data_IF_162686114284
#
_entry.id   IF_162686114284
#
_cell.length_a   1.000
_cell.length_b   1.000
_cell.length_c   1.000
_cell.angle_alpha   90.00
_cell.angle_beta   90.00
_cell.angle_gamma   90.00
#
_symmetry.space_group_name_H-M   'P 1'
#
loop_
_entity.id
_entity.type
_entity.pdbx_description
1 polymer ?
#
# COMPACT_ATOMS: atom_id res chain seq x y z
N UNK A 1 1.00 24.61 -18.17
CA UNK A 1 2.33 24.81 -17.35
C UNK A 1 3.57 23.90 -17.44
N UNK A 2 4.67 24.27 -18.14
CA UNK A 2 5.61 23.14 -18.77
C UNK A 2 6.34 22.42 -17.48
N UNK A 3 5.76 21.40 -17.49
CA UNK A 3 6.49 20.49 -16.50
C UNK A 3 7.42 20.64 -16.83
N UNK A 4 8.25 20.26 -15.69
CA UNK A 4 10.23 20.61 -15.76
C UNK A 4 11.27 19.15 -15.88
N UNK A 5 9.86 18.24 -16.35
CA UNK A 5 10.67 16.58 -16.94
C UNK A 5 9.98 16.76 -18.60
N UNK A 6 11.32 15.90 -19.33
CA UNK A 6 10.95 16.06 -20.78
C UNK A 6 9.36 15.12 -20.55
N UNK A 7 8.81 14.91 -21.78
CA UNK A 7 7.60 14.74 -21.59
C UNK A 7 7.25 12.94 -22.07
N UNK A 8 8.23 12.73 -22.57
CA UNK A 8 9.31 11.10 -22.20
C UNK A 8 8.86 10.64 -20.62
N UNK A 9 8.78 11.10 -19.60
CA UNK A 9 9.07 10.66 -18.30
C UNK A 9 7.57 10.96 -17.97
N UNK A 10 6.89 11.33 -18.54
CA UNK A 10 4.89 11.58 -17.70
C UNK A 10 4.15 10.94 -18.32
N UNK A 11 3.42 10.56 -17.29
CA UNK A 11 1.83 9.62 -17.62
C UNK A 11 1.11 10.40 -17.45
N UNK A 12 -0.42 10.32 -17.91
CA UNK A 12 -1.46 10.72 -18.18
C UNK A 12 -1.81 10.97 -16.71
N UNK A 13 -2.66 11.65 -16.14
CA UNK A 13 -3.76 12.06 -15.22
C UNK A 13 -4.27 11.11 -14.07
N UNK A 14 -4.83 9.84 -15.46
CA UNK A 14 -6.28 8.99 -15.28
C UNK A 14 -4.94 7.93 -14.44
N UNK A 15 -3.64 7.51 -14.98
CA UNK A 15 -3.06 6.65 -14.37
C UNK A 15 -2.68 6.84 -12.61
N UNK A 16 -3.16 7.83 -12.15
CA UNK A 16 -3.32 8.12 -10.74
C UNK A 16 -3.96 6.93 -9.88
N UNK A 17 -5.70 6.86 -10.40
CA UNK A 17 -6.39 5.63 -10.28
C UNK A 17 -5.48 4.49 -10.02
N UNK A 18 -5.16 4.18 -10.98
CA UNK A 18 -3.81 2.88 -10.29
C UNK A 18 -2.49 2.55 -9.82
N UNK A 19 -2.10 4.02 -10.04
CA UNK A 19 -1.09 4.02 -8.65
C UNK A 19 -1.74 3.91 -7.27
N UNK A 20 -2.94 4.87 -7.10
CA UNK A 20 -3.30 4.92 -5.59
C UNK A 20 -3.79 3.81 -5.29
N UNK A 21 -4.42 2.92 -6.07
CA UNK A 21 -5.35 1.18 -6.08
C UNK A 21 -4.01 0.62 -5.51
N UNK A 22 -2.99 0.41 -6.39
CA UNK A 22 -1.49 0.02 -6.25
C UNK A 22 -0.80 -0.42 -5.37
N UNK A 23 -1.36 0.57 -4.49
CA UNK A 23 -0.45 0.98 -3.26
C UNK A 23 -1.04 0.59 -2.08
N UNK A 24 -2.40 1.22 -2.23
CA UNK A 24 -3.05 0.46 -1.04
C UNK A 24 -3.61 -0.72 -1.00
N UNK A 25 -4.13 -1.91 -2.46
CA UNK A 25 -4.31 -2.92 -2.40
C UNK A 25 -2.86 -3.32 -2.76
N UNK A 26 -2.57 -3.89 -1.46
CA UNK A 26 -1.19 -4.98 -1.37
C UNK A 26 -1.70 -6.20 -0.76
N UNK A 27 -0.32 -6.80 -0.01
CA UNK A 27 -0.70 -7.84 0.74
C UNK A 27 -1.54 -7.85 1.53
N UNK A 28 -1.67 -6.70 2.44
CA UNK A 28 -2.30 -6.31 3.70
C UNK A 28 -3.97 -7.12 3.66
N UNK A 29 -4.78 -6.62 2.35
CA UNK A 29 -6.21 -7.54 1.76
C UNK A 29 -6.08 -8.97 2.22
N UNK A 30 -5.04 -9.65 2.38
CA UNK A 30 -5.01 -11.10 2.89
C UNK A 30 -5.69 -11.02 3.76
N UNK A 31 -5.26 -10.30 4.63
CA UNK A 31 -5.41 -10.65 6.15
C UNK A 31 -5.76 -9.38 7.51
N UNK A 32 -6.23 -8.04 6.64
CA UNK A 32 -6.68 -7.16 7.27
C UNK A 32 -7.96 -7.49 8.29
N UNK A 33 -8.94 -8.35 7.75
CA UNK A 33 -10.21 -8.92 8.16
C UNK A 33 -10.12 -9.16 9.31
N UNK A 34 -8.96 -9.96 10.11
CA UNK A 34 -8.79 -10.62 11.07
C UNK A 34 -7.99 -8.96 12.74
N UNK A 35 -7.92 -8.51 11.76
CA UNK A 35 -7.24 -7.13 12.83
C UNK A 35 -7.91 -6.41 12.68
N UNK A 36 -8.87 -5.77 12.34
CA UNK A 36 -10.18 -4.80 12.50
C UNK A 36 -11.36 -5.83 13.14
N UNK A 37 -11.25 -6.69 13.21
CA UNK A 37 -12.16 -7.65 14.13
C UNK A 37 -11.79 -7.54 15.28
N UNK A 38 -10.78 -7.53 15.89
CA UNK A 38 -9.81 -7.29 17.18
C UNK A 38 -10.82 -6.48 18.26
N UNK A 39 -11.00 -5.42 18.26
CA UNK A 39 -11.89 -4.41 18.70
C UNK A 39 -13.33 -4.34 18.57
N UNK A 40 -13.92 -4.15 17.54
CA UNK A 40 -15.24 -3.98 17.32
C UNK A 40 -16.10 -4.95 16.66
N UNK A 41 -15.79 -6.36 16.94
CA UNK A 41 -16.33 -7.65 16.10
C UNK A 41 -16.01 -7.59 14.41
N UNK A 42 -17.84 -7.92 14.33
CA UNK A 42 -18.47 -7.26 12.95
C UNK A 42 -18.32 -6.13 12.48
N UNK A 43 -18.70 -5.47 13.84
CA UNK A 43 -19.01 -3.74 13.61
C UNK A 43 -17.70 -3.15 12.86
N UNK A 44 -16.72 -3.99 12.95
CA UNK A 44 -15.29 -3.23 12.25
C UNK A 44 -15.79 -2.99 10.53
N UNK A 45 -17.00 -2.89 10.05
CA UNK A 45 -17.72 -2.64 8.91
C UNK A 45 -17.32 -1.40 8.79
N UNK A 46 -17.75 -1.01 9.69
CA UNK A 46 -18.13 0.60 9.98
C UNK A 46 -16.83 1.67 10.08
N UNK A 47 -15.84 0.73 10.60
CA UNK A 47 -14.28 1.42 10.67
C UNK A 47 -13.39 1.65 9.47
N UNK A 48 -14.43 0.79 8.25
CA UNK A 48 -13.75 0.96 7.30
C UNK A 48 -14.05 1.88 6.24
N UNK A 49 -14.66 2.36 6.46
CA UNK A 49 -15.98 4.06 5.89
C UNK A 49 -15.15 4.80 6.99
N UNK A 50 -14.92 4.52 8.27
CA UNK A 50 -14.54 6.05 8.40
C UNK A 50 -13.22 5.85 8.65
N UNK A 51 -12.72 5.25 7.99
CA UNK A 51 -10.51 5.02 7.75
C UNK A 51 -10.90 5.70 6.20
N UNK A 52 -11.76 5.50 5.76
CA UNK A 52 -11.20 5.80 3.93
C UNK A 52 -11.58 7.32 4.57
N UNK A 53 -13.06 8.14 4.91
CA UNK A 53 -13.21 9.39 4.75
C UNK A 53 -11.94 10.09 5.23
N UNK A 54 -11.31 9.87 6.34
CA UNK A 54 -10.38 10.82 7.08
C UNK A 54 -9.09 10.57 6.23
N UNK A 55 -8.95 9.26 5.33
CA UNK A 55 -7.74 9.57 3.96
C UNK A 55 -8.21 10.43 2.83
N UNK A 56 -9.24 10.18 2.28
CA UNK A 56 -10.06 11.23 1.70
C UNK A 56 -9.10 12.71 1.76
N UNK A 57 -9.85 12.71 3.08
CA UNK A 57 -9.20 14.69 3.77
C UNK A 57 -7.93 14.70 3.85
N UNK A 58 -7.00 13.88 4.07
CA UNK A 58 -5.19 13.39 3.91
C UNK A 58 -5.01 13.72 2.55
N UNK A 59 -5.93 12.77 1.42
CA UNK A 59 -5.07 13.18 -0.03
C UNK A 59 -5.57 14.41 -0.60
N UNK A 60 -6.31 15.03 0.14
CA UNK A 60 -7.08 16.63 -0.50
C UNK A 60 -5.50 17.08 0.13
N UNK A 61 -5.31 17.19 1.39
CA UNK A 61 -4.24 17.73 2.45
C UNK A 61 -2.86 17.79 1.05
N UNK A 62 -2.25 16.52 0.84
CA UNK A 62 -1.20 16.17 -0.10
C UNK A 62 -1.19 17.17 -1.13
N UNK A 63 -2.51 16.91 -2.03
CA UNK A 63 -3.01 17.50 -3.34
C UNK A 63 -2.67 19.58 -2.75
N UNK A 64 -3.03 19.77 -1.72
CA UNK A 64 -2.97 21.44 -1.80
C UNK A 64 -1.39 21.67 -1.29
N UNK A 65 -0.73 20.76 -0.80
CA UNK A 65 0.63 20.89 -0.70
C UNK A 65 1.77 20.80 -1.86
N UNK A 66 1.46 20.04 -2.54
CA UNK A 66 1.98 19.84 -3.95
C UNK A 66 1.62 20.87 -4.78
N UNK A 67 0.15 20.99 -4.52
CA UNK A 67 0.24 22.13 -5.48
C UNK A 67 0.44 23.52 -5.70
N UNK A 68 0.66 23.64 -4.28
CA UNK A 68 1.76 25.47 -3.56
C UNK A 68 3.46 25.04 -4.15
N UNK A 69 4.04 23.56 -3.92
CA UNK A 69 5.27 23.55 -4.42
C UNK A 69 5.40 23.05 -5.79
N UNK A 70 4.50 22.85 -6.70
CA UNK A 70 4.49 22.42 -7.73
C UNK A 70 5.85 21.31 -8.39
N UNK A 71 5.44 20.38 -6.81
CA UNK A 71 7.16 19.92 -7.27
C UNK A 71 6.76 18.44 -5.81
N UNK A 72 7.80 18.17 -6.18
CA UNK A 72 7.41 16.79 -5.15
C UNK A 72 7.92 16.98 -3.88
N UNK A 73 7.92 15.98 -2.16
CA UNK A 73 7.98 16.28 -0.97
C UNK A 73 9.43 16.56 -0.65
N UNK A 74 10.17 16.09 -1.85
CA UNK A 74 12.16 16.52 -1.11
C UNK A 74 12.14 18.43 -1.50
N UNK A 75 11.22 18.72 -2.44
CA UNK A 75 11.20 19.84 -2.79
C UNK A 75 10.67 21.00 -1.75
N UNK A 76 9.56 20.67 -1.27
CA UNK A 76 8.87 20.76 0.30
C UNK A 76 9.59 20.95 0.87
N UNK A 77 10.28 20.05 1.35
CA UNK A 77 10.84 20.21 2.50
C UNK A 77 12.08 21.17 2.78
N UNK A 78 12.71 21.22 1.45
CA UNK A 78 13.77 22.32 1.38
C UNK A 78 13.13 23.78 1.50
N UNK A 79 11.93 23.92 0.49
CA UNK A 79 10.79 25.40 0.67
C UNK A 79 10.58 25.73 1.89
N UNK A 80 9.94 24.59 2.82
CA UNK A 80 9.60 24.98 3.87
C UNK A 80 10.74 25.05 4.88
N UNK A 81 11.82 24.31 5.26
CA UNK A 81 12.46 24.50 6.12
C UNK A 81 14.37 24.74 6.07
N UNK A 82 14.60 24.59 4.80
CA UNK A 82 15.90 24.95 3.97
C UNK A 82 16.43 23.42 3.62
N UNK A 83 17.82 23.66 3.83
CA UNK A 83 18.84 22.66 3.56
C UNK A 83 18.91 21.46 4.61
N UNK A 84 19.20 22.09 6.20
CA UNK A 84 19.28 21.27 7.12
C UNK A 84 18.00 20.42 8.11
N UNK A 85 17.17 21.21 8.06
CA UNK A 85 15.82 20.76 8.78
C UNK A 85 15.53 19.87 7.70
N UNK A 86 15.13 20.24 6.08
CA UNK A 86 14.37 19.42 5.09
C UNK A 86 15.45 18.09 4.64
N UNK A 87 16.44 18.70 4.58
CA UNK A 87 17.29 17.07 4.63
C UNK A 87 17.02 16.31 5.51
N UNK A 88 16.91 16.31 6.48
CA UNK A 88 16.66 15.38 7.81
C UNK A 88 15.26 15.04 7.39
N UNK A 89 14.30 15.91 6.79
CA UNK A 89 12.78 15.07 6.93
C UNK A 89 12.87 14.07 6.25
N UNK A 90 13.73 14.73 4.39
CA UNK A 90 14.02 13.98 3.41
C UNK A 90 14.57 12.39 3.64
N UNK A 91 15.35 12.44 4.82
CA UNK A 91 15.62 11.21 5.09
C UNK A 91 14.76 10.33 6.27
N UNK A 92 13.82 10.93 6.70
CA UNK A 92 12.78 10.01 7.48
C UNK A 92 11.81 9.59 6.11
N UNK A 93 11.72 10.05 5.26
CA UNK A 93 11.02 10.12 4.09
C UNK A 93 11.70 8.70 3.39
N UNK A 94 12.75 8.76 3.00
CA UNK A 94 13.50 7.74 2.57
C UNK A 94 13.15 6.93 2.87
N UNK A 95 13.59 6.49 4.55
CA UNK A 95 13.21 5.26 4.90
C UNK A 95 11.82 4.61 5.49
N UNK A 96 11.08 5.36 5.22
CA UNK A 96 9.63 5.30 5.29
C UNK A 96 8.92 4.38 4.31
N UNK A 97 9.31 5.10 2.58
CA UNK A 97 9.05 4.23 1.54
C UNK A 97 9.86 2.81 1.58
N UNK A 98 10.78 2.85 2.10
CA UNK A 98 12.01 1.50 1.66
C UNK A 98 11.46 0.29 3.22
N UNK A 99 10.90 1.02 4.14
CA UNK A 99 10.97 0.21 5.47
C UNK A 99 9.18 -0.23 4.73
N UNK A 100 8.37 0.79 4.14
CA UNK A 100 6.73 -0.46 3.70
C UNK A 100 7.55 -1.15 2.62
N UNK A 101 8.00 -0.99 1.79
CA UNK A 101 8.66 -1.62 0.39
C UNK A 101 9.19 -2.58 1.01
N UNK A 102 10.10 -3.09 2.28
CA UNK A 102 10.54 -4.02 2.75
C UNK A 102 9.73 -4.77 3.47
N UNK A 103 8.62 -4.66 4.43
CA UNK A 103 7.22 -5.17 4.77
C UNK A 103 6.88 -5.65 4.19
N UNK A 104 6.30 -5.17 2.88
CA UNK A 104 5.33 -6.06 1.57
C UNK A 104 6.39 -7.10 0.88
N UNK A 105 7.84 -7.19 0.90
CA UNK A 105 8.81 -7.37 0.17
C UNK A 105 8.50 -9.18 1.12
N UNK A 106 8.39 -8.86 2.31
CA UNK A 106 8.97 -10.20 2.86
C UNK A 106 7.58 -10.83 3.77
N UNK A 107 6.78 -10.45 4.09
CA UNK A 107 4.77 -10.77 4.10
C UNK A 107 4.51 -11.57 2.93
N UNK A 108 5.06 -11.00 1.47
CA UNK A 108 4.80 -12.04 0.08
C UNK A 108 5.56 -13.06 0.06
N UNK A 109 6.96 -12.99 0.62
CA UNK A 109 7.45 -14.26 0.60
C UNK A 109 6.88 -15.38 1.37
N UNK A 110 6.85 -14.80 2.85
CA UNK A 110 6.08 -15.86 3.42
C UNK A 110 4.93 -16.17 3.05
N UNK A 111 4.02 -15.40 2.18
CA UNK A 111 3.02 -16.23 1.48
C UNK A 111 3.14 -17.12 1.12
N UNK A 112 4.45 -17.32 -0.17
CA UNK A 112 4.66 -18.03 -1.37
C UNK A 112 5.33 -19.13 -0.33
N UNK A 113 5.92 -18.88 0.40
CA UNK A 113 6.62 -19.63 1.17
C UNK A 113 5.47 -20.72 2.20
N UNK A 114 4.36 -20.47 2.55
CA UNK A 114 3.59 -21.27 3.35
C UNK A 114 2.28 -21.48 2.28
N UNK A 115 1.95 -21.19 1.37
CA UNK A 115 0.95 -21.47 -0.04
C UNK A 115 1.43 -21.92 -0.75
N UNK A 116 2.99 -21.92 -1.52
CA UNK A 116 3.25 -22.45 -2.52
C UNK A 116 4.42 -23.28 -2.44
N UNK A 117 5.47 -23.13 -1.87
CA UNK A 117 6.78 -23.47 -1.99
C UNK A 117 7.60 -24.00 -0.47
N UNK A 118 6.69 -24.89 0.75
CA UNK A 118 7.22 -24.44 2.22
C UNK A 118 8.71 -24.86 2.12
N UNK A 119 9.29 -25.88 1.34
CA UNK A 119 10.49 -26.69 1.37
C UNK A 119 11.89 -25.58 0.35
N UNK A 120 11.44 -24.48 0.30
CA UNK A 120 11.75 -23.46 -0.80
C UNK A 120 12.39 -22.31 0.38
N UNK A 121 14.00 -21.50 0.20
CA UNK A 121 14.54 -20.82 1.42
C UNK A 121 14.35 -19.33 0.92
N UNK A 122 14.22 -18.71 1.92
CA UNK A 122 14.05 -16.96 1.70
C UNK A 122 14.83 -16.70 0.76
N UNK A 123 15.83 -17.32 0.73
CA UNK A 123 17.03 -16.68 -0.02
C UNK A 123 16.78 -16.62 -1.93
N UNK A 124 16.02 -17.97 -2.28
CA UNK A 124 15.71 -18.52 -3.08
C UNK A 124 14.69 -17.37 -3.68
N UNK A 125 13.50 -17.25 -3.34
CA UNK A 125 12.05 -16.39 -3.26
C UNK A 125 12.62 -15.03 -3.67
N UNK A 126 13.28 -14.48 -2.43
CA UNK A 126 13.97 -13.47 -2.76
C UNK A 126 14.81 -13.20 -3.31
N UNK A 127 15.54 -13.92 -4.05
CA UNK A 127 16.20 -13.33 -5.49
C UNK A 127 15.44 -13.19 -6.62
N UNK A 128 14.73 -14.27 -6.31
CA UNK A 128 13.96 -14.13 -7.64
C UNK A 128 12.93 -12.60 -7.99
N UNK A 129 12.20 -12.25 -6.98
CA UNK A 129 11.23 -11.00 -6.67
C UNK A 129 11.92 -10.28 -6.70
N UNK A 130 13.54 -10.10 -6.47
CA UNK A 130 14.57 -8.92 -6.28
C UNK A 130 15.24 -8.81 -8.15
N UNK A 131 15.35 -9.63 -8.45
CA UNK A 131 15.51 -9.53 -9.96
C UNK A 131 14.32 -8.45 -10.89
N UNK A 132 12.87 -9.00 -10.69
CA UNK A 132 12.31 -8.55 -11.08
C UNK A 132 11.57 -7.54 -10.89
N UNK A 133 11.90 -7.11 -9.45
CA UNK A 133 12.07 -5.48 -9.05
C UNK A 133 12.72 -4.71 -9.50
N UNK A 134 14.12 -5.45 -9.75
CA UNK A 134 15.01 -4.71 -10.36
C UNK A 134 14.91 -4.30 -11.90
N UNK A 135 14.17 -5.38 -12.89
CA UNK A 135 13.98 -4.88 -14.03
C UNK A 135 12.63 -4.07 -13.78
N UNK A 136 11.85 -4.02 -13.39
CA UNK A 136 10.48 -3.57 -13.16
C UNK A 136 11.00 -1.22 -12.79
N UNK A 137 11.86 -1.46 -11.75
CA UNK A 137 12.41 0.20 -11.47
C UNK A 137 13.65 0.49 -12.51
N UNK A 138 14.49 -0.45 -13.01
CA UNK A 138 14.90 0.20 -14.21
C UNK A 138 14.94 0.62 -15.22
N UNK A 139 13.33 -0.08 -15.73
CA UNK A 139 12.50 0.58 -16.74
C UNK A 139 11.75 1.94 -16.24
N UNK A 140 11.99 2.46 -15.46
CA UNK A 140 11.38 3.82 -14.88
C UNK A 140 10.18 3.87 -15.03
N UNK A 141 9.69 5.25 -13.75
CA UNK A 141 8.72 5.24 -14.04
C UNK A 141 7.26 5.17 -14.61
N UNK A 142 7.44 4.97 -16.15
CA UNK A 142 6.32 4.73 -16.78
C UNK A 142 5.89 3.09 -17.18
N UNK A 143 7.10 2.37 -17.13
CA UNK A 143 7.04 0.97 -16.65
C UNK A 143 6.37 0.50 -15.07
N UNK A 144 6.71 0.38 -14.31
CA UNK A 144 5.94 0.96 -13.05
C UNK A 144 4.77 1.41 -13.27
N UNK A 145 4.31 2.07 -14.13
CA UNK A 145 2.95 3.17 -13.90
C UNK A 145 1.97 1.68 -15.10
N UNK A 146 2.75 1.80 -15.98
CA UNK A 146 2.17 0.08 -16.69
C UNK A 146 1.77 -0.98 -16.24
N UNK A 147 2.91 -1.35 -14.96
CA UNK A 147 2.56 -2.65 -14.41
C UNK A 147 1.81 -2.09 -12.64
N UNK A 148 1.57 -0.88 -12.48
CA UNK A 148 0.30 -0.91 -11.40
C UNK A 148 -1.07 -0.99 -12.33
N UNK A 149 -0.99 -0.19 -13.80
CA UNK A 149 -2.32 -1.02 -14.19
C UNK A 149 -2.74 -2.28 -14.67
N UNK A 150 -2.03 -3.17 -15.19
CA UNK A 150 -2.21 -4.34 -15.47
C UNK A 150 -2.16 -5.43 -14.33
N UNK A 151 -1.38 -5.19 -12.93
CA UNK A 151 -1.15 -5.69 -11.48
C UNK A 151 -2.51 -5.07 -10.89
N UNK A 152 -3.60 -3.99 -11.52
CA UNK A 152 -4.81 -3.69 -11.07
C UNK A 152 -6.03 -4.90 -11.86
N UNK A 153 -6.06 -4.54 -13.31
CA UNK A 153 -6.64 -5.07 -14.05
C UNK A 153 -6.72 -6.77 -13.98
N UNK A 154 -5.51 -7.44 -14.03
CA UNK A 154 -5.56 -8.83 -14.46
C UNK A 154 -5.86 -9.56 -12.78
N UNK A 155 -5.48 -9.37 -11.63
CA UNK A 155 -6.31 -9.66 -10.66
C UNK A 155 -7.51 -9.12 -9.82
N UNK A 156 -8.07 -7.95 -10.71
CA UNK A 156 -9.31 -7.59 -10.37
C UNK A 156 -10.08 -8.63 -11.20
N UNK A 157 -10.08 -8.80 -12.53
CA UNK A 157 -10.76 -9.75 -13.37
C UNK A 157 -10.97 -11.38 -12.86
N UNK A 158 -9.65 -11.54 -12.80
CA UNK A 158 -9.37 -13.27 -12.41
C UNK A 158 -9.54 -13.91 -11.02
N UNK A 159 -9.22 -12.49 -9.95
CA UNK A 159 -9.28 -13.10 -8.34
C UNK A 159 -10.32 -12.28 -7.75
N UNK A 160 -11.19 -11.55 -8.30
CA UNK A 160 -12.53 -10.54 -7.46
C UNK A 160 -13.47 -11.65 -7.33
N UNK A 161 -13.77 -12.49 -8.16
CA UNK A 161 -14.79 -12.95 -8.35
C UNK A 161 -14.71 -14.46 -7.62
N UNK A 162 -13.38 -15.15 -7.47
CA UNK A 162 -13.03 -16.23 -6.61
C UNK A 162 -13.76 -15.98 -5.24
N UNK A 163 -13.58 -14.88 -4.65
CA UNK A 163 -14.23 -14.33 -3.17
C UNK A 163 -15.88 -14.32 -3.26
N UNK A 164 -16.52 -14.62 -4.35
CA UNK A 164 -18.19 -14.80 -4.09
C UNK A 164 -18.51 -16.53 -4.20
N UNK A 165 -17.60 -17.20 -4.47
CA UNK A 165 -17.70 -18.36 -4.42
C UNK A 165 -17.90 -19.21 -2.49
N UNK A 166 -17.57 -18.24 -1.55
CA UNK A 166 -17.54 -18.50 -0.36
C UNK A 166 -18.98 -18.17 0.21
N UNK A 167 -19.86 -17.34 -0.40
CA UNK A 167 -21.15 -16.77 -0.29
C UNK A 167 -21.90 -18.10 -0.52
N UNK A 168 -21.68 -19.31 -0.86
CA UNK A 168 -22.39 -20.69 -0.88
C UNK A 168 -23.14 -21.15 0.64
N UNK A 169 -21.84 -20.79 1.39
CA UNK A 169 -21.59 -21.23 2.68
C UNK A 169 -21.64 -19.86 3.92
N UNK A 170 -22.43 -18.67 3.55
CA UNK A 170 -22.21 -17.61 4.00
C UNK A 170 -23.75 -17.97 4.89
N UNK A 171 -22.99 -17.19 6.28
CA UNK A 171 -24.22 -17.01 7.56
C UNK A 171 -24.48 -15.65 7.54
N UNK A 172 -25.48 -15.35 7.44
CA UNK A 172 -25.79 -13.84 7.21
C UNK A 172 -26.07 -13.38 8.66
N UNK A 173 -26.56 -14.54 9.63
CA UNK A 173 -26.72 -13.72 11.15
C UNK A 173 -25.51 -13.29 12.25
N UNK A 174 -24.35 -13.90 11.18
CA UNK A 174 -22.86 -12.92 11.93
C UNK A 174 -23.28 -12.17 11.93
N UNK A 175 -23.56 -10.85 11.06
CA UNK A 175 -23.71 -9.61 11.24
C UNK A 175 -24.68 -9.01 11.87
N UNK A 176 -25.58 -9.66 12.94
CA UNK A 176 -26.34 -9.37 13.94
C UNK A 176 -25.62 -9.98 15.19
N UNK A 177 -25.96 -8.72 16.15
CA UNK A 177 -26.53 -7.37 15.78
C UNK A 177 -25.56 -6.60 15.38
N UNK A 178 -26.19 -5.48 14.96
CA UNK A 178 -25.61 -4.53 14.34
C UNK A 178 -25.54 -3.51 15.39
N UNK A 179 -24.07 -2.57 15.29
CA UNK A 179 -24.23 -1.82 16.72
C UNK A 179 -24.11 -2.15 17.90
N UNK A 180 -23.18 -3.39 18.22
CA UNK A 180 -23.06 -3.86 19.37
C UNK A 180 -21.88 -3.56 20.09
N UNK A 181 -20.86 -3.01 19.71
CA UNK A 181 -19.93 -2.60 20.05
C UNK A 181 -19.88 -0.67 20.16
N UNK A 182 -18.61 -0.18 20.98
CA UNK A 182 -18.96 1.36 21.82
C UNK A 182 -18.29 1.82 20.75
N UNK A 183 -18.30 3.19 20.27
CA UNK A 183 -17.63 4.15 19.96
C UNK A 183 -15.97 3.85 20.07
N UNK A 184 -15.61 3.71 20.97
CA UNK A 184 -14.24 3.59 21.17
C UNK A 184 -13.38 2.48 20.65
N UNK A 185 -14.00 1.24 20.84
CA UNK A 185 -14.06 0.01 19.89
C UNK A 185 -13.82 0.87 18.23
N UNK A 186 -15.44 0.65 17.63
CA UNK A 186 -15.05 1.32 16.12
C UNK A 186 -13.75 2.05 16.03
N UNK A 187 -13.47 3.20 17.07
CA UNK A 187 -12.50 3.93 16.46
C UNK A 187 -10.91 3.40 16.43
N UNK A 188 -10.51 1.84 17.64
CA UNK A 188 -9.74 1.60 17.79
C UNK A 188 -9.42 0.71 16.59
N UNK A 189 -10.32 -0.03 16.20
CA UNK A 189 -10.51 -0.85 14.99
C UNK A 189 -10.11 -0.39 13.40
N UNK A 190 -10.38 0.85 13.34
CA UNK A 190 -10.19 2.60 12.70
C UNK A 190 -9.27 2.39 12.43
N UNK A 191 -7.98 2.69 13.54
CA UNK A 191 -6.69 2.29 13.82
C UNK A 191 -6.26 1.25 12.53
N UNK A 192 -6.37 0.24 13.72
CA UNK A 192 -6.37 -0.71 12.57
C UNK A 192 -6.31 -1.20 10.94
N UNK A 193 -7.68 -0.21 10.43
CA UNK A 193 -7.76 -0.18 9.30
C UNK A 193 -6.99 1.03 8.31
N UNK A 194 -6.67 1.83 9.28
CA UNK A 194 -5.62 2.77 8.62
C UNK A 194 -4.41 2.72 8.02
N UNK A 195 -3.64 1.02 8.76
CA UNK A 195 -2.46 0.65 7.83
C UNK A 195 -2.83 0.38 6.49
N UNK A 196 -3.97 -0.20 6.41
CA UNK A 196 -4.31 -1.12 4.88
C UNK A 196 -4.33 0.05 3.86
N UNK A 197 -4.43 1.59 4.60
CA UNK A 197 -4.85 2.64 3.14
C UNK A 197 -3.46 2.89 2.89
N UNK A 198 -2.07 2.79 3.67
CA UNK A 198 -0.48 3.34 4.02
C UNK A 198 -0.31 3.05 2.62
N UNK A 199 0.60 3.98 1.97
CA UNK A 199 1.01 4.03 0.67
C UNK A 199 0.20 5.03 -0.44
N UNK A 200 -0.90 5.38 -0.39
CA UNK A 200 -1.48 7.10 -0.74
C UNK A 200 0.12 8.06 -0.94
N UNK A 201 0.39 7.84 0.43
CA UNK A 201 1.30 8.98 -0.04
C UNK A 201 2.64 8.94 -0.41
N UNK A 202 2.79 7.95 -1.40
CA UNK A 202 4.10 7.80 -2.47
C UNK A 202 3.55 9.16 -3.82
N UNK A 203 1.75 9.64 -3.83
CA UNK A 203 1.48 11.12 -4.38
C UNK A 203 2.66 11.63 -4.16
N UNK A 204 3.96 12.29 -3.09
CA UNK A 204 3.91 13.02 -2.37
C UNK A 204 5.44 12.76 -3.62
N UNK A 205 6.01 11.72 -4.24
CA UNK A 205 7.19 11.46 -5.13
C UNK A 205 6.76 11.31 -6.33
N UNK A 206 5.25 11.11 -6.88
CA UNK A 206 5.15 10.76 -8.08
C UNK A 206 4.74 11.97 -8.69
N UNK A 207 3.87 12.70 -8.41
CA UNK A 207 3.06 14.18 -8.44
C UNK A 207 4.18 14.78 -9.62
N UNK A 208 5.08 14.87 -9.66
CA UNK A 208 5.83 15.96 -10.39
C UNK A 208 5.66 15.09 -12.29
N UNK A 209 5.46 13.45 -12.15
CA UNK A 209 5.81 13.24 -13.45
C UNK A 209 4.40 12.63 -13.81
N UNK A 210 3.13 13.50 -13.87
CA UNK A 210 1.76 13.79 -14.08
C UNK A 210 1.80 15.10 -15.26
N UNK A 211 1.07 14.32 -16.34
CA UNK A 211 1.01 15.48 -17.63
C UNK A 211 -0.03 16.55 -16.44
N UNK A 212 -0.85 16.54 -16.21
CA UNK A 212 -1.87 17.64 -15.75
C UNK A 212 -1.78 17.23 -14.27
N UNK A 213 -0.79 17.64 -13.39
CA UNK A 213 -1.21 17.35 -11.77
C UNK A 213 -2.80 17.84 -11.13
N UNK A 214 -2.91 18.89 -11.71
CA UNK A 214 -3.81 19.25 -10.95
C UNK A 214 -5.05 18.98 -11.00
N UNK A 215 -5.46 18.42 -12.24
CA UNK A 215 -6.40 17.30 -12.80
C UNK A 215 -6.40 15.77 -12.04
N UNK A 216 -5.23 15.69 -11.39
CA UNK A 216 -5.65 14.62 -10.94
C UNK A 216 -5.87 13.79 -9.84
N UNK A 217 -6.01 14.82 -9.35
CA UNK A 217 -6.87 14.17 -8.07
C UNK A 217 -7.91 13.96 -7.90
N UNK A 218 -8.87 14.42 -8.82
CA UNK A 218 -9.93 13.54 -9.30
C UNK A 218 -10.00 11.58 -8.91
N UNK A 219 -8.77 11.26 -9.88
CA UNK A 219 -8.51 9.95 -10.59
C UNK A 219 -7.97 8.99 -8.86
N UNK A 220 -7.21 10.05 -7.98
CA UNK A 220 -6.66 9.61 -6.71
C UNK A 220 -7.70 9.11 -5.57
N UNK A 221 -8.65 10.26 -5.69
CA UNK A 221 -9.98 9.88 -4.62
C UNK A 221 -10.66 8.73 -5.23
N UNK A 222 -10.76 8.82 -6.68
CA UNK A 222 -11.36 7.60 -7.13
C UNK A 222 -10.64 6.26 -7.11
N UNK A 223 -9.39 6.16 -7.29
CA UNK A 223 -8.37 5.26 -6.81
C UNK A 223 -8.97 5.08 -4.77
N UNK A 224 -8.77 5.72 -4.22
CA UNK A 224 -8.92 6.04 -2.85
C UNK A 224 -10.55 4.78 -2.68
N UNK A 225 -11.44 5.40 -2.79
CA UNK A 225 -12.67 4.89 -3.15
C UNK A 225 -12.94 3.71 -3.69
N UNK A 226 -12.51 3.54 -4.74
CA UNK A 226 -12.52 2.18 -5.20
C UNK A 226 -12.11 0.75 -4.01
N UNK A 227 -10.60 1.34 -3.73
CA UNK A 227 -9.94 0.24 -2.66
C UNK A 227 -10.44 0.73 -1.33
N UNK A 228 -11.35 1.18 -1.33
CA UNK A 228 -12.14 1.00 0.18
C UNK A 228 -13.17 0.07 -0.37
N UNK A 229 -14.08 0.49 -1.25
CA UNK A 229 -14.86 -0.14 -1.66
C UNK A 229 -14.60 -1.99 -1.21
N UNK A 230 -13.44 -2.05 -2.19
CA UNK A 230 -13.44 -3.67 -2.05
C UNK A 230 -12.59 -3.73 -0.91
N UNK A 231 -12.25 -2.89 -0.11
CA UNK A 231 -11.93 -3.93 1.45
C UNK A 231 -13.09 -3.88 2.08
N UNK A 232 -14.18 -2.78 1.88
CA UNK A 232 -15.62 -3.42 2.38
C UNK A 232 -16.30 -4.36 1.96
N UNK A 233 -16.59 -4.51 0.92
CA UNK A 233 -16.77 -6.09 0.06
C UNK A 233 -16.24 -7.06 0.48
N UNK A 234 -14.94 -7.77 0.47
CA UNK A 234 -14.05 -8.45 0.94
C UNK A 234 -14.54 -8.54 2.66
N UNK A 235 -14.79 -7.85 3.61
CA UNK A 235 -14.73 -7.80 4.87
C UNK A 235 -16.01 -8.64 5.24
N UNK A 236 -17.03 -7.40 4.50
CA UNK A 236 -18.48 -8.55 4.74
C UNK A 236 -18.27 -9.89 4.24
N UNK A 237 -17.93 -10.42 3.06
CA UNK A 237 -17.59 -11.65 2.38
C UNK A 237 -16.92 -12.60 3.71
N UNK A 238 -15.88 -12.05 4.34
CA UNK A 238 -15.16 -12.98 5.35
C UNK A 238 -16.30 -12.75 6.38
N UNK A 239 -17.41 -11.63 6.74
CA UNK A 239 -17.89 -11.95 8.02
C UNK A 239 -18.77 -12.86 7.90
N UNK A 240 -19.66 -12.77 6.93
CA UNK A 240 -20.65 -13.42 6.97
C UNK A 240 -20.30 -15.98 6.42
N UNK A 241 -19.15 -15.88 6.21
CA UNK A 241 -18.22 -16.66 5.90
C UNK A 241 -17.58 -17.35 7.30
N UNK A 242 -16.51 -16.74 7.71
CA UNK A 242 -15.91 -17.14 8.99
C UNK A 242 -17.00 -17.31 9.88
N UNK A 243 -17.05 -18.03 11.52
CA UNK A 243 -17.65 -16.89 12.65
C UNK A 243 -16.10 -16.31 13.10
N UNK A 244 -16.32 -15.46 14.62
CA UNK A 244 -15.27 -14.54 14.83
C UNK A 244 -14.46 -15.66 15.34
N UNK A 245 -14.51 -16.58 16.19
CA UNK A 245 -13.27 -17.49 16.48
C UNK A 245 -12.67 -18.28 15.61
N UNK A 246 -13.08 -18.13 14.04
CA UNK A 246 -12.18 -18.88 13.56
C UNK A 246 -11.27 -17.96 12.93
N UNK A 247 -12.19 -16.67 12.45
CA UNK A 247 -11.63 -15.15 11.88
C UNK A 247 -10.21 -15.28 12.38
N UNK A 248 -10.56 -15.32 13.92
CA UNK A 248 -9.21 -14.91 15.11
C UNK A 248 -8.11 -16.04 14.58
N UNK A 249 -8.37 -17.38 14.02
CA UNK A 249 -7.10 -18.05 14.26
C UNK A 249 -6.74 -17.90 12.54
N UNK A 250 -6.91 -17.74 11.52
CA UNK A 250 -6.93 -17.13 10.54
C UNK A 250 -6.01 -16.10 9.78
N UNK A 251 -5.09 -16.81 9.54
CA UNK A 251 -3.98 -15.56 9.16
C UNK A 251 -4.08 -14.56 7.87
N UNK A 252 -4.52 -15.47 6.99
CA UNK A 252 -4.99 -15.02 5.46
C UNK A 252 -6.42 -15.43 4.83
N UNK A 253 -7.48 -14.78 5.63
CA UNK A 253 -9.10 -14.91 5.21
C UNK A 253 -9.20 -15.28 4.01
N UNK A 254 -9.35 -13.91 3.03
CA UNK A 254 -9.29 -13.98 1.87
C UNK A 254 -8.62 -14.89 1.04
N UNK A 255 -7.42 -15.57 1.48
CA UNK A 255 -6.70 -16.85 0.83
C UNK A 255 -7.55 -18.08 0.98
N UNK A 256 -7.84 -18.23 2.52
CA UNK A 256 -8.49 -19.01 2.70
C UNK A 256 -10.08 -19.60 2.18
N UNK A 257 -10.24 -18.45 1.78
CA UNK A 257 -12.12 -18.51 1.65
C UNK A 257 -11.92 -18.65 -0.19
N UNK A 258 -11.22 -18.07 -1.23
CA UNK A 258 -10.96 -18.06 -2.51
C UNK A 258 -9.76 -20.07 -3.01
N UNK A 259 -9.94 -20.20 -1.72
CA UNK A 259 -10.07 -21.81 -2.04
C UNK A 259 -10.61 -22.58 -1.88
N UNK A 260 -11.84 -21.97 -1.59
CA UNK A 260 -13.02 -22.71 -1.35
C UNK A 260 -13.77 -23.00 -3.30
N UNK A 261 -13.50 -22.54 -3.92
CA UNK A 261 -13.64 -22.53 -5.42
C UNK A 261 -13.47 -23.34 -5.96
N UNK A 262 -13.93 -24.76 -6.48
CA UNK A 262 -13.78 -25.54 -6.99
C UNK A 262 -14.30 -25.95 -8.56
N UNK A 263 -12.62 -26.18 -9.13
CA UNK A 263 -12.81 -26.09 -10.41
C UNK A 263 -12.47 -27.47 -11.36
N UNK A 264 -13.67 -27.89 -11.97
CA UNK A 264 -13.19 -29.54 -12.94
C UNK A 264 -11.26 -29.97 -12.84
N UNK A 265 -10.40 -29.13 -13.61
CA UNK A 265 -9.45 -28.92 -14.02
C UNK A 265 -8.66 -28.45 -13.13
N UNK A 266 -8.55 -27.82 -11.88
CA UNK A 266 -7.82 -26.99 -11.04
C UNK A 266 -8.29 -27.31 -10.11
N UNK A 267 -7.30 -28.42 -9.43
CA UNK A 267 -7.20 -28.38 -7.86
C UNK A 267 -6.84 -28.06 -6.82
N UNK A 268 -5.67 -26.89 -7.41
CA UNK A 268 -5.08 -26.09 -6.37
C UNK A 268 -5.51 -24.53 -6.75
N UNK A 269 -6.52 -24.10 -6.25
CA UNK A 269 -7.02 -22.73 -6.72
C UNK A 269 -5.71 -21.50 -6.36
N UNK A 270 -5.58 -21.91 -5.07
CA UNK A 270 -4.40 -21.01 -4.24
C UNK A 270 -3.45 -20.63 -5.00
N UNK A 271 -2.80 -22.34 -5.88
CA UNK A 271 -1.36 -21.34 -6.55
C UNK A 271 -1.96 -20.31 -8.11
N UNK A 272 -2.24 -20.86 -8.56
CA UNK A 272 -3.48 -19.60 -9.08
C UNK A 272 -3.29 -18.16 -8.37
N UNK A 273 -4.36 -18.20 -7.34
CA UNK A 273 -4.18 -16.91 -6.33
C UNK A 273 -2.76 -16.22 -6.20
N UNK A 274 -1.96 -16.73 -5.56
CA UNK A 274 -0.66 -16.55 -4.94
C UNK A 274 0.10 -15.78 -6.31
N UNK A 275 0.06 -16.73 -7.28
CA UNK A 275 1.11 -16.67 -8.58
C UNK A 275 0.20 -15.00 -9.18
N UNK A 276 -0.88 -14.88 -9.53
CA UNK A 276 -1.55 -13.79 -10.06
C UNK A 276 -1.47 -12.59 -9.09
N UNK A 277 -1.15 -12.80 -8.15
CA UNK A 277 -1.21 -11.73 -7.01
C UNK A 277 -0.29 -10.78 -7.21
N UNK A 278 1.44 -11.80 -7.54
CA UNK A 278 2.37 -11.11 -7.37
C UNK A 278 2.36 -10.47 -8.73
N UNK A 279 1.59 -10.33 -9.52
CA UNK A 279 1.19 -9.35 -10.31
C UNK A 279 0.90 -7.73 -10.05
N UNK A 280 0.07 -7.86 -8.92
CA UNK A 280 -0.05 -6.90 -7.74
C UNK A 280 1.17 -6.53 -6.91
N UNK A 281 1.70 -7.18 -6.36
CA UNK A 281 2.73 -6.97 -5.37
C UNK A 281 3.87 -6.36 -5.98
N UNK A 282 4.01 -6.73 -6.77
CA UNK A 282 5.85 -6.53 -7.97
C UNK A 282 5.49 -5.04 -7.87
N UNK A 283 4.29 -4.50 -8.95
CA UNK A 283 4.62 -2.99 -9.02
C UNK A 283 3.62 -2.37 -7.55
N UNK A 284 3.22 -3.05 -6.28
CA UNK A 284 3.35 -2.18 -4.90
C UNK A 284 4.31 -2.01 -4.48
N UNK A 285 5.19 -2.84 -4.24
CA UNK A 285 6.74 -2.57 -3.95
C UNK A 285 7.84 -1.85 -5.16
N UNK A 286 7.98 -1.83 -6.10
CA UNK A 286 8.67 -0.95 -7.13
C UNK A 286 8.07 0.74 -6.88
N UNK A 287 7.15 0.38 -6.50
CA UNK A 287 6.64 2.18 -6.74
C UNK A 287 7.12 3.17 -5.37
N UNK A 288 7.44 2.06 -4.85
CA UNK A 288 8.04 2.34 -2.83
C UNK A 288 9.58 2.52 -3.10
N UNK A 289 9.78 0.98 -3.98
CA UNK A 289 11.28 1.55 -3.82
C UNK A 289 12.22 2.76 -4.51
N UNK A 290 11.37 2.82 -6.27
CA UNK A 290 11.55 3.93 -6.82
C UNK A 290 11.18 5.18 -6.09
N UNK A 291 10.39 5.31 -5.48
CA UNK A 291 10.03 6.60 -4.62
C UNK A 291 10.91 7.12 -3.58
N UNK A 292 11.67 5.63 -2.71
CA UNK A 292 12.79 5.79 -1.89
C UNK A 292 14.19 6.13 -2.48
N UNK A 293 14.71 5.21 -3.74
CA UNK A 293 15.27 5.48 -4.58
C UNK A 293 15.52 7.14 -5.22
N UNK A 294 14.71 7.57 -5.96
CA UNK A 294 14.88 8.96 -5.92
C UNK A 294 14.57 10.12 -5.30
N UNK A 295 14.20 9.91 -3.89
CA UNK A 295 14.34 10.88 -3.01
C UNK A 295 15.97 10.71 -2.72
N UNK A 296 16.53 9.55 -2.43
CA UNK A 296 18.21 9.37 -2.22
C UNK A 296 19.00 10.10 -3.53
N UNK A 297 18.56 9.89 -4.41
CA UNK A 297 19.42 10.73 -5.92
C UNK A 297 18.83 11.89 -5.72
N UNK A 298 17.92 12.60 -5.20
CA UNK A 298 18.00 14.30 -4.84
C UNK A 298 18.38 14.66 -3.31
N UNK A 299 18.54 13.52 -2.41
CA UNK A 299 19.36 14.20 -1.43
C UNK A 299 21.04 14.00 -1.43
N UNK A 300 21.32 12.98 -2.23
CA UNK A 300 23.42 12.25 -1.81
C UNK A 300 23.54 12.65 -3.70
N UNK A 301 22.90 13.12 -4.57
CA UNK A 301 22.95 13.59 -5.80
C UNK A 301 23.90 11.64 -6.24
N UNK A 302 23.40 10.70 -5.64
CA UNK A 302 23.93 9.28 -6.69
C UNK A 302 22.93 8.71 -7.58
N UNK A 303 23.49 8.50 -8.67
CA UNK A 303 22.63 7.93 -10.00
C UNK A 303 21.26 7.05 -9.33
N UNK A 304 20.31 6.84 -9.69
CA UNK A 304 19.41 6.36 -9.38
C UNK A 304 19.54 4.78 -9.14
N UNK A 305 20.29 3.94 -10.21
CA UNK A 305 20.56 2.65 -10.79
C UNK A 305 21.63 1.97 -9.27
N UNK A 306 22.88 3.05 -9.22
CA UNK A 306 23.49 2.62 -7.49
C UNK A 306 22.29 2.55 -6.63
N UNK A 307 21.92 3.89 -6.24
CA UNK A 307 20.80 3.63 -5.34
C UNK A 307 19.93 2.56 -5.06
N UNK A 308 19.21 1.85 -6.47
CA UNK A 308 18.44 0.76 -6.42
C UNK A 308 19.38 -0.48 -5.85
N UNK A 309 20.84 -0.69 -6.46
CA UNK A 309 21.45 -1.87 -6.44
C UNK A 309 21.66 -1.85 -5.21
N UNK A 310 22.11 -0.71 -4.10
CA UNK A 310 21.86 -0.76 -2.89
C UNK A 310 21.04 -1.25 -2.53
N UNK A 311 20.00 -0.83 -2.19
CA UNK A 311 18.31 -0.76 -1.71
C UNK A 311 18.33 -2.63 -2.09
N UNK A 312 18.29 -2.82 -3.22
CA UNK A 312 18.15 -4.26 -3.11
C UNK A 312 19.00 -5.15 -2.47
N UNK A 313 20.44 -5.19 -2.37
CA UNK A 313 21.31 -5.97 -1.53
C UNK A 313 20.62 -5.56 -0.58
N UNK A 314 20.62 -4.62 0.63
CA UNK A 314 20.32 -4.53 1.87
C UNK A 314 18.79 -5.15 1.66
N UNK A 315 17.83 -5.71 0.91
CA UNK A 315 16.43 -6.32 1.18
C UNK A 315 16.93 -7.74 1.04
N UNK A 316 17.81 -8.09 0.11
CA UNK A 316 18.39 -9.66 0.25
C UNK A 316 18.73 -9.91 1.69
N UNK A 317 19.72 -9.16 2.06
CA UNK A 317 20.74 -9.44 3.56
C UNK A 317 19.33 -9.27 4.83
N UNK A 318 18.77 -8.32 4.40
CA UNK A 318 17.63 -8.16 5.73
C UNK A 318 15.88 -9.30 5.54
N UNK A 319 16.23 -9.30 4.43
CA UNK A 319 14.83 -10.17 4.60
C UNK A 319 15.04 -11.65 5.13
N UNK A 320 16.47 -11.87 4.88
CA UNK A 320 17.46 -13.83 5.40
C UNK A 320 17.59 -13.54 6.62
N UNK A 321 17.71 -12.42 7.38
CA UNK A 321 17.77 -12.15 8.90
C UNK A 321 16.49 -12.07 9.12
N UNK A 322 15.00 -11.91 8.60
CA UNK A 322 13.92 -12.05 9.30
C UNK A 322 13.09 -13.22 8.63
N UNK A 323 14.26 -14.28 9.58
CA UNK A 323 13.57 -15.93 10.09
C UNK A 323 12.76 -16.08 10.35
N UNK A 324 11.72 -15.20 11.84
CA UNK A 324 10.54 -15.90 12.51
C UNK A 324 9.75 -14.80 11.84
N UNK A 325 8.24 -14.98 11.86
CA UNK A 325 7.35 -14.30 11.66
C UNK A 325 7.16 -13.37 13.24
N UNK A 326 7.15 -13.90 14.18
CA UNK A 326 7.34 -12.67 15.15
C UNK A 326 8.10 -11.79 14.70
N UNK A 327 9.28 -11.87 14.27
CA UNK A 327 10.15 -10.95 13.67
C UNK A 327 9.19 -9.86 12.33
N UNK A 328 8.79 -10.74 11.53
CA UNK A 328 8.43 -9.73 10.77
C UNK A 328 6.73 -9.19 11.25
N UNK A 329 6.04 -9.85 12.00
CA UNK A 329 5.16 -8.85 12.95
C UNK A 329 4.95 -7.99 13.59
N UNK A 330 6.31 -7.89 14.51
CA UNK A 330 6.91 -6.60 15.18
C UNK A 330 7.63 -6.17 14.64
N UNK A 331 8.14 -6.02 13.14
CA UNK A 331 8.67 -4.95 12.16
C UNK A 331 7.15 -4.06 11.21
N UNK A 332 6.09 -5.12 11.05
CA UNK A 332 4.91 -4.45 10.59
C UNK A 332 4.44 -3.61 11.89
N UNK A 333 3.90 -4.27 13.15
CA UNK A 333 3.21 -3.10 14.16
C UNK A 333 4.73 -1.91 14.51
N UNK A 334 5.56 -1.72 14.18
CA UNK A 334 6.93 -0.98 14.90
C UNK A 334 6.43 -0.24 13.46
N UNK A 335 6.42 -0.24 12.49
CA UNK A 335 5.92 0.36 11.37
C UNK A 335 4.88 0.97 11.09
N UNK A 336 3.60 0.66 11.47
CA UNK A 336 2.38 0.51 11.48
C UNK A 336 2.28 1.89 12.59
N UNK A 337 2.58 1.73 13.69
CA UNK A 337 2.59 2.93 14.59
C UNK A 337 3.19 4.08 13.56
N UNK A 338 4.92 4.09 13.38
CA UNK A 338 5.43 5.36 12.00
C UNK A 338 4.35 5.74 11.13
N UNK A 339 3.56 5.10 10.17
CA UNK A 339 2.77 5.39 9.78
C UNK A 339 1.47 6.52 10.04
N UNK A 340 0.85 5.97 11.68
CA UNK A 340 0.00 6.47 11.95
C UNK A 340 0.65 7.96 12.40
N UNK A 341 1.67 8.06 12.62
CA UNK A 341 2.56 9.47 13.08
C UNK A 341 2.65 10.34 11.85
N UNK A 342 3.04 9.35 10.89
CA UNK A 342 3.75 10.54 9.25
C UNK A 342 2.16 10.93 8.68
N UNK A 343 0.63 9.71 8.70
CA UNK A 343 -0.03 10.16 8.22
C UNK A 343 -1.13 11.34 9.03
N UNK A 344 -1.73 10.88 10.20
CA UNK A 344 -2.14 12.01 11.16
C UNK A 344 -1.23 13.31 11.75
N UNK A 345 0.05 13.04 11.94
CA UNK A 345 0.49 13.93 12.15
C UNK A 345 1.20 15.22 11.49
N UNK A 346 2.91 14.38 10.51
CA UNK A 346 3.18 15.04 9.85
C UNK A 346 3.05 15.47 8.30
N UNK A 347 1.86 14.97 8.42
CA UNK A 347 0.69 15.57 6.80
C UNK A 347 -0.13 16.97 6.84
N UNK A 348 -0.50 16.77 8.09
CA UNK A 348 -1.37 17.60 8.67
C UNK A 348 -0.30 19.20 9.16
N UNK A 349 0.62 19.08 10.04
CA UNK A 349 1.76 19.93 10.38
C UNK A 349 2.26 20.44 8.88
N UNK A 350 2.81 19.64 7.97
CA UNK A 350 3.65 20.36 6.62
C UNK A 350 2.54 20.88 5.79
N UNK A 351 1.43 20.53 5.88
CA UNK A 351 -0.14 21.07 5.24
C UNK A 351 0.26 22.36 6.38
N UNK A 352 -0.45 22.85 7.11
CA UNK A 352 -0.63 23.82 7.78
C UNK A 352 0.37 25.12 7.23
N UNK A 353 1.59 24.35 7.42
CA UNK A 353 3.59 25.22 7.59
C UNK A 353 3.42 25.63 6.19
N UNK A 354 3.21 25.01 4.99
CA UNK A 354 3.31 25.48 4.07
C UNK A 354 2.64 26.33 3.28
N UNK A 355 1.41 26.12 4.29
CA UNK A 355 0.07 27.54 3.99
C UNK A 355 0.49 28.99 4.20
N UNK A 356 0.75 28.35 5.80
CA UNK A 356 1.49 29.47 6.45
C UNK A 356 2.46 30.46 5.75
N UNK A 357 3.61 29.67 5.49
CA UNK A 357 4.28 29.70 4.51
C UNK A 357 4.29 30.81 3.09
N UNK A 358 3.53 30.16 2.28
CA UNK A 358 3.25 30.60 1.20
C UNK A 358 2.43 31.75 0.93
N UNK A 359 1.45 32.21 2.28
CA UNK A 359 0.73 32.80 2.41
C UNK A 359 1.78 34.49 2.94
N UNK A 360 2.91 33.89 3.53
CA UNK A 360 3.67 35.17 3.78
C UNK A 360 4.86 35.63 2.68
N UNK A 361 4.92 35.07 1.79
CA UNK A 361 6.00 35.02 0.78
C UNK A 361 5.25 35.97 -0.19
N UNK A 362 3.92 36.02 -0.45
CA UNK A 362 3.21 36.44 -1.10
C UNK A 362 3.01 37.84 -1.21
#
# INVERSE_FOLDING_TARGET
MKSLLDERHLVSSFYVFFLIYTNIIGIGIMSFQREITKDAGYDAWISIILSSISIHILVWMVYRILGIAKNDVIHVHKFCFGKWIGGLFNIFVIFYFLILALIVFRVYIEVVQVWLFPLMKTWQISLIILVLIYYVVSGGFRVITGMCFWGTIIPFIILFPLNFFSLEFANFDNLLPVFNHSLKEIVSSSKAMLFQYVGFETLFMFYPFLKNPNRSQKWAHFGLLFSSLLYLIVALITFVFFSEGQLNHTIWPTLAQMKIAKFPLIERVEFIVVSIWLLLVLPNISVKIWAGCRAIKKVINVKQRISLFIVLVLFFIIANVLKERSQIERLNEMYSNIAFYFVYLYIPFLFLYIHIKHKITK
#
